data_IF_092688941596
#
_entry.id   IF_092688941596
#
_cell.length_a   1.000
_cell.length_b   1.000
_cell.length_c   1.000
_cell.angle_alpha   90.00
_cell.angle_beta   90.00
_cell.angle_gamma   90.00
#
_symmetry.space_group_name_H-M   'P 1'
#
loop_
_entity.id
_entity.type
_entity.pdbx_description
1 polymer ?
#
# COMPACT_ATOMS: atom_id res chain seq x y z
N UNK A 1 47.27 72.88 21.12
CA UNK A 1 46.75 71.52 21.76
C UNK A 1 45.34 71.17 21.40
N UNK A 2 45.01 70.26 19.83
CA UNK A 2 43.90 69.82 19.01
C UNK A 2 43.73 68.77 18.23
N UNK A 3 44.50 67.83 18.60
CA UNK A 3 44.23 67.12 17.86
C UNK A 3 44.65 65.18 18.69
N UNK A 4 43.66 65.11 19.61
CA UNK A 4 43.36 64.11 20.14
C UNK A 4 42.21 63.35 20.01
N UNK A 5 41.31 63.70 19.71
CA UNK A 5 39.51 63.37 19.78
C UNK A 5 38.97 62.66 18.62
N UNK A 6 39.51 62.74 17.47
CA UNK A 6 39.12 62.36 16.03
C UNK A 6 39.36 60.35 16.31
N UNK A 7 40.50 60.18 16.27
CA UNK A 7 40.61 58.85 16.50
C UNK A 7 39.87 57.82 17.16
N UNK A 8 39.24 57.78 18.59
CA UNK A 8 38.62 56.85 19.02
C UNK A 8 37.18 56.92 18.66
N UNK A 9 36.99 57.93 17.94
CA UNK A 9 34.98 57.91 17.55
C UNK A 9 35.14 57.07 16.04
N UNK A 10 35.76 56.83 15.42
CA UNK A 10 35.72 55.98 14.21
C UNK A 10 36.16 54.69 14.38
N UNK A 11 37.18 54.19 15.33
CA UNK A 11 37.44 52.70 16.16
C UNK A 11 36.07 52.23 16.48
N UNK A 12 35.45 53.09 17.22
CA UNK A 12 33.99 52.33 18.40
C UNK A 12 33.50 52.23 17.15
N UNK A 13 32.79 53.31 16.29
CA UNK A 13 31.77 52.69 14.97
C UNK A 13 32.41 51.77 14.00
N UNK A 14 33.00 51.70 14.05
CA UNK A 14 33.63 50.52 13.00
C UNK A 14 33.53 48.83 13.09
N UNK A 15 33.62 48.95 14.99
CA UNK A 15 33.19 47.89 16.00
C UNK A 15 31.90 47.61 16.18
N UNK A 16 31.41 48.37 16.10
CA UNK A 16 30.28 48.22 16.23
C UNK A 16 28.95 48.11 15.17
N UNK A 17 29.69 48.45 13.78
CA UNK A 17 29.17 47.87 12.77
C UNK A 17 29.31 46.73 12.16
N UNK A 18 30.29 45.97 12.41
CA UNK A 18 31.07 44.25 12.40
C UNK A 18 30.45 43.66 12.94
N UNK A 19 30.14 44.11 14.50
CA UNK A 19 29.13 42.88 15.20
C UNK A 19 28.00 43.23 14.78
N UNK A 20 26.70 44.24 14.80
CA UNK A 20 25.87 44.22 13.75
C UNK A 20 25.54 43.39 12.72
N UNK A 21 26.66 43.54 11.78
CA UNK A 21 26.98 42.99 10.46
C UNK A 21 26.80 41.08 10.86
N UNK A 22 27.62 40.80 11.55
CA UNK A 22 27.60 39.77 11.81
C UNK A 22 26.73 38.53 12.64
N UNK A 23 25.86 39.56 13.81
CA UNK A 23 24.68 39.38 13.82
C UNK A 23 23.56 38.98 13.47
N UNK A 24 23.54 39.83 11.71
CA UNK A 24 22.66 39.99 10.99
C UNK A 24 22.63 38.05 9.89
N UNK A 25 24.09 38.46 10.00
CA UNK A 25 24.51 37.47 9.08
C UNK A 25 23.99 35.66 9.88
N UNK A 26 24.53 36.04 11.08
CA UNK A 26 24.04 34.52 12.09
C UNK A 26 22.57 34.35 12.12
N UNK A 27 21.99 35.35 12.34
CA UNK A 27 20.33 35.45 12.34
C UNK A 27 19.31 35.03 10.65
N UNK A 28 20.10 35.49 9.76
CA UNK A 28 19.86 35.26 8.29
C UNK A 28 20.39 33.63 7.95
N UNK A 29 21.57 33.24 8.22
CA UNK A 29 21.44 31.97 8.10
C UNK A 29 20.78 30.80 8.98
N UNK A 30 20.50 31.29 10.47
CA UNK A 30 19.33 30.21 11.39
C UNK A 30 18.10 30.27 10.16
N UNK A 31 17.73 31.24 10.13
CA UNK A 31 16.18 31.23 9.56
C UNK A 31 16.23 30.45 8.58
N UNK A 32 17.44 30.49 7.57
CA UNK A 32 17.50 30.13 6.41
C UNK A 32 17.59 28.66 6.51
N UNK A 33 18.26 28.29 7.20
CA UNK A 33 18.54 26.43 8.11
C UNK A 33 16.90 26.13 8.18
N UNK A 34 16.45 26.78 9.16
CA UNK A 34 14.85 26.74 9.94
C UNK A 34 13.88 26.15 8.66
N UNK A 35 14.01 27.26 7.60
CA UNK A 35 13.06 27.18 6.78
C UNK A 35 13.38 25.97 5.45
N UNK A 36 14.57 26.01 5.53
CA UNK A 36 15.51 24.57 4.75
C UNK A 36 14.21 23.10 4.84
N UNK A 37 14.87 23.23 6.86
CA UNK A 37 14.30 22.15 7.47
C UNK A 37 13.05 22.13 7.46
N UNK A 38 12.35 23.00 7.35
CA UNK A 38 10.62 22.91 7.52
C UNK A 38 10.20 22.14 5.82
N UNK A 39 10.77 23.12 5.08
CA UNK A 39 10.81 22.78 3.42
C UNK A 39 10.84 20.94 3.41
N UNK A 40 11.64 20.66 3.88
CA UNK A 40 12.22 19.33 3.50
C UNK A 40 11.56 18.36 4.40
N UNK A 41 10.43 18.77 5.98
CA UNK A 41 9.55 17.91 6.39
C UNK A 41 8.51 17.99 5.91
N UNK A 42 8.21 19.15 5.01
CA UNK A 42 6.83 19.20 4.57
C UNK A 42 6.75 18.53 3.27
N UNK A 43 8.31 18.91 2.50
CA UNK A 43 8.24 18.03 1.58
C UNK A 43 8.05 15.98 1.92
N UNK A 44 8.72 15.62 2.76
CA UNK A 44 9.08 14.22 3.18
C UNK A 44 7.50 14.01 4.37
N UNK A 45 6.47 15.12 4.48
CA UNK A 45 5.42 14.79 4.94
C UNK A 45 4.55 14.38 3.55
N UNK A 46 4.51 15.49 2.70
CA UNK A 46 3.57 15.39 1.49
C UNK A 46 4.22 13.94 0.46
N UNK A 47 5.48 13.41 0.08
CA UNK A 47 5.83 12.31 -0.18
C UNK A 47 5.05 11.16 0.33
N UNK A 48 5.41 11.29 2.21
CA UNK A 48 4.39 10.15 2.64
C UNK A 48 2.98 10.41 2.71
N UNK A 49 1.94 11.10 2.32
CA UNK A 49 0.78 11.40 2.50
C UNK A 49 0.61 11.13 0.59
N UNK A 50 1.74 11.29 -0.25
CA UNK A 50 1.23 10.82 -1.61
C UNK A 50 1.36 9.60 -1.51
N UNK A 51 2.55 8.65 -1.01
CA UNK A 51 2.91 7.28 -1.37
C UNK A 51 1.70 6.32 0.14
N UNK A 52 1.45 7.23 1.03
CA UNK A 52 -0.29 6.26 1.44
C UNK A 52 -1.36 6.75 0.60
N UNK A 53 -1.78 8.14 0.04
CA UNK A 53 -2.75 7.91 -0.91
C UNK A 53 -2.61 6.92 -2.38
N UNK A 54 -1.43 6.76 -2.72
CA UNK A 54 -1.21 5.87 -3.64
C UNK A 54 -1.61 4.73 -3.43
N UNK A 55 -1.77 4.12 -2.30
CA UNK A 55 -2.26 2.63 -1.68
C UNK A 55 -3.43 2.58 -1.23
N UNK A 56 -4.50 3.81 -1.93
CA UNK A 56 -6.03 4.19 -1.73
C UNK A 56 -6.72 4.81 -2.91
N UNK A 57 -7.18 3.48 -3.60
CA UNK A 57 -8.61 3.80 -4.39
C UNK A 57 -8.04 4.55 -5.54
N UNK A 58 -8.34 4.12 -6.49
CA UNK A 58 -8.79 4.80 -7.91
C UNK A 58 -10.45 3.77 -7.71
N UNK A 59 -11.04 4.74 -7.48
CA UNK A 59 -12.88 4.81 -7.53
C UNK A 59 -13.29 4.65 -8.74
N UNK A 60 -13.25 4.00 -9.56
CA UNK A 60 -13.92 4.39 -11.03
C UNK A 60 -15.72 3.94 -10.94
N UNK A 61 -16.44 4.36 -10.97
CA UNK A 61 -18.13 4.34 -10.64
C UNK A 61 -18.68 2.88 -9.95
N UNK A 62 -18.29 2.69 -8.56
CA UNK A 62 -18.77 1.81 -7.29
C UNK A 62 -19.62 0.48 -8.14
N UNK A 63 -20.48 0.27 -9.04
CA UNK A 63 -21.80 -0.14 -9.41
C UNK A 63 -21.17 -1.02 -10.06
N UNK A 64 -20.49 -1.18 -10.93
CA UNK A 64 -20.16 -1.69 -12.42
C UNK A 64 -19.12 -2.44 -12.57
N UNK A 65 -18.17 -2.80 -11.22
CA UNK A 65 -16.73 -3.08 -11.55
C UNK A 65 -16.31 -4.20 -10.67
N UNK A 66 -15.31 -4.71 -10.87
CA UNK A 66 -15.35 -5.79 -9.58
C UNK A 66 -14.19 -4.87 -8.00
N UNK A 67 -15.00 -5.44 -6.97
CA UNK A 67 -14.10 -5.07 -6.10
C UNK A 67 -12.84 -5.69 -5.66
N UNK A 68 -11.73 -5.37 -5.66
CA UNK A 68 -10.69 -6.28 -4.95
C UNK A 68 -10.23 -5.84 -4.00
N UNK A 69 -9.77 -6.56 -3.30
CA UNK A 69 -8.74 -6.21 -2.17
C UNK A 69 -7.77 -7.46 -1.73
N UNK A 70 -6.87 -6.79 -0.99
CA UNK A 70 -6.03 -7.78 -0.67
C UNK A 70 -4.17 -7.13 -0.18
N UNK A 71 -3.00 -8.08 -0.30
CA UNK A 71 -2.12 -6.66 0.02
C UNK A 71 -1.03 -6.58 -1.49
N UNK A 72 0.53 -6.83 -0.90
CA UNK A 72 1.29 -6.29 -2.53
C UNK A 72 0.78 -7.01 -3.41
N UNK A 73 0.23 -8.05 -3.71
CA UNK A 73 0.87 -8.96 -4.90
C UNK A 73 -0.36 -8.74 -6.40
N UNK A 74 -1.63 -8.33 -4.77
CA UNK A 74 -2.76 -7.44 -5.53
C UNK A 74 -2.05 -6.10 -6.06
N UNK A 75 -1.73 -5.41 -5.57
CA UNK A 75 -1.25 -4.11 -6.43
C UNK A 75 0.21 -4.20 -7.14
N UNK A 76 0.54 -5.72 -7.11
CA UNK A 76 1.41 -5.75 -8.34
C UNK A 76 0.56 -5.89 -9.55
N UNK A 77 -0.84 -6.55 -9.52
CA UNK A 77 -1.13 -7.01 -10.69
C UNK A 77 -2.56 -6.21 -10.95
N UNK A 78 -2.90 -5.45 -10.10
CA UNK A 78 -3.43 -4.25 -10.78
C UNK A 78 -3.76 -3.50 -11.80
N UNK A 79 -2.66 -3.21 -12.58
CA UNK A 79 -2.52 -2.52 -13.66
C UNK A 79 -3.03 -3.86 -14.44
N UNK A 80 -2.98 -5.06 -14.88
CA UNK A 80 -2.87 -5.57 -15.49
C UNK A 80 -4.81 -6.30 -15.62
N UNK A 81 -4.97 -6.36 -14.36
CA UNK A 81 -6.35 -6.71 -14.59
C UNK A 81 -7.46 -5.55 -14.70
N UNK A 82 -6.83 -4.19 -14.63
CA UNK A 82 -7.83 -2.63 -14.68
C UNK A 82 -7.59 -3.14 -16.19
N UNK A 83 -6.78 -3.39 -17.24
CA UNK A 83 -6.38 -3.31 -18.56
C UNK A 83 -7.47 -4.32 -19.02
N UNK A 84 -7.49 -5.29 -18.44
CA UNK A 84 -8.38 -6.77 -19.16
C UNK A 84 -9.92 -6.46 -18.39
N UNK A 85 -10.05 -5.69 -17.55
CA UNK A 85 -11.74 -6.12 -17.06
C UNK A 85 -11.94 -4.63 -16.17
N UNK A 86 -13.02 -4.33 -15.98
CA UNK A 86 -13.43 -2.90 -15.01
C UNK A 86 -13.29 -3.48 -13.33
N UNK A 87 -12.87 -2.69 -13.05
CA UNK A 87 -12.51 -2.66 -11.50
C UNK A 87 -13.00 -1.20 -11.23
N UNK A 88 -13.84 -1.39 -9.75
CA UNK A 88 -15.14 -0.56 -9.45
C UNK A 88 -14.07 0.20 -7.79
N UNK A 89 -13.22 -0.87 -7.51
CA UNK A 89 -12.13 -0.64 -6.25
C UNK A 89 -11.11 -1.44 -6.39
N UNK A 90 -10.36 -0.77 -5.89
CA UNK A 90 -8.85 -2.17 -5.58
C UNK A 90 -8.69 -1.28 -3.66
N UNK A 91 -8.45 -1.89 -3.19
CA UNK A 91 -8.12 -1.65 -1.46
C UNK A 91 -7.07 -2.64 -1.42
N UNK A 92 -5.66 -2.18 -1.35
CA UNK A 92 -4.46 -3.38 -1.58
C UNK A 92 -3.56 -2.25 -0.80
N UNK A 93 -2.64 -3.02 0.17
CA UNK A 93 -1.78 -3.13 0.72
C UNK A 93 -0.05 -3.60 1.22
N UNK A 94 0.26 -2.78 1.15
CA UNK A 94 1.82 -3.53 0.97
C UNK A 94 2.03 -4.27 2.40
N UNK A 95 2.52 -5.51 2.63
CA UNK A 95 2.38 -6.25 3.91
C UNK A 95 1.06 -6.55 4.87
N UNK A 96 -0.29 -6.31 4.45
CA UNK A 96 -1.54 -6.32 4.62
C UNK A 96 -1.38 -7.78 5.07
N UNK A 97 -2.09 -7.80 6.46
CA UNK A 97 -2.47 -8.96 7.21
C UNK A 97 -4.01 -9.12 7.61
N UNK A 98 -4.80 -10.18 8.03
CA UNK A 98 -5.98 -10.81 8.28
C UNK A 98 -6.76 -9.42 9.02
N UNK A 99 -6.25 -9.38 10.07
CA UNK A 99 -6.81 -8.08 10.88
C UNK A 99 -7.38 -6.99 10.01
N UNK A 100 -6.25 -6.29 9.07
CA UNK A 100 -6.33 -4.83 8.64
C UNK A 100 -7.43 -5.42 7.56
N UNK A 101 -7.38 -6.40 6.80
CA UNK A 101 -7.92 -7.32 5.53
C UNK A 101 -9.37 -7.46 5.90
N UNK A 102 -9.75 -7.70 7.26
CA UNK A 102 -11.32 -7.49 8.03
C UNK A 102 -11.66 -6.63 7.93
N UNK A 103 -10.86 -5.18 8.87
CA UNK A 103 -11.18 -3.83 8.67
C UNK A 103 -11.52 -3.30 7.34
N UNK A 104 -11.06 -3.31 6.08
CA UNK A 104 -11.09 -2.84 5.04
C UNK A 104 -12.23 -3.57 4.54
N UNK A 105 -12.50 -4.71 4.34
CA UNK A 105 -13.92 -5.00 4.18
C UNK A 105 -14.97 -4.99 4.52
N UNK A 106 -15.19 -4.69 6.12
CA UNK A 106 -16.04 -4.07 6.55
C UNK A 106 -16.88 -2.49 6.32
N UNK A 107 -15.49 -1.68 6.31
CA UNK A 107 -15.63 -0.06 5.78
C UNK A 107 -16.11 -0.14 4.04
N UNK A 108 -15.74 -1.46 3.37
CA UNK A 108 -16.14 -0.95 1.69
C UNK A 108 -16.86 -1.85 1.42
N UNK A 109 -17.99 -2.80 2.10
CA UNK A 109 -19.03 -3.49 2.19
C UNK A 109 -20.03 -2.64 1.45
N UNK A 110 -20.57 -1.86 1.71
CA UNK A 110 -21.18 -1.41 1.61
C UNK A 110 -21.72 -0.43 0.10
N UNK A 111 -20.17 0.37 -0.23
CA UNK A 111 -19.88 0.54 -1.24
C UNK A 111 -20.01 -0.19 -2.37
N UNK A 112 -19.97 -1.46 -2.38
CA UNK A 112 -19.63 -2.59 -3.32
C UNK A 112 -20.51 -3.43 -2.97
N UNK A 113 -21.65 -3.39 -3.06
CA UNK A 113 -22.65 -4.74 -2.51
C UNK A 113 -23.10 -5.25 -3.50
N UNK A 114 -23.20 -5.11 -4.61
CA UNK A 114 -23.69 -5.81 -5.62
C UNK A 114 -22.13 -5.97 -7.08
N UNK A 115 -21.31 -6.21 -6.22
CA UNK A 115 -19.57 -6.58 -6.95
C UNK A 115 -19.34 -7.46 -6.81
N UNK A 116 -18.86 -8.37 -7.83
CA UNK A 116 -17.76 -9.97 -7.66
C UNK A 116 -16.55 -9.19 -6.76
N UNK A 117 -16.21 -10.30 -5.97
CA UNK A 117 -14.86 -9.55 -5.00
C UNK A 117 -13.82 -10.69 -5.57
N UNK A 118 -12.60 -10.19 -5.53
CA UNK A 118 -11.62 -11.09 -5.58
C UNK A 118 -10.72 -10.63 -4.33
N UNK A 119 -10.37 -11.71 -3.37
CA UNK A 119 -9.94 -11.16 -2.36
C UNK A 119 -8.59 -11.95 -2.20
N UNK A 120 -6.97 -11.73 -2.36
CA UNK A 120 -5.79 -12.42 -1.93
C UNK A 120 -5.55 -12.13 -0.18
N UNK A 121 -5.16 -13.60 0.69
CA UNK A 121 -5.16 -13.17 1.76
C UNK A 121 -3.64 -14.69 2.23
N UNK A 122 -3.23 -14.57 3.03
CA UNK A 122 -2.40 -15.36 3.79
C UNK A 122 -0.86 -15.04 3.53
N UNK A 123 -0.54 -14.22 2.69
CA UNK A 123 0.99 -14.30 1.98
C UNK A 123 1.63 -13.64 3.23
N UNK A 124 1.39 -12.44 4.15
CA UNK A 124 2.31 -11.78 4.94
C UNK A 124 1.96 -12.38 6.30
N UNK A 125 1.21 -12.95 7.35
CA UNK A 125 1.05 -13.82 8.07
C UNK A 125 0.38 -15.19 8.58
N UNK A 126 0.83 -16.02 9.14
CA UNK A 126 -0.22 -17.56 9.66
C UNK A 126 -1.38 -16.72 9.81
N UNK A 127 -2.54 -17.65 9.65
CA UNK A 127 -3.65 -17.40 10.02
C UNK A 127 -4.35 -18.40 10.91
N UNK A 128 -5.55 -17.92 11.50
CA UNK A 128 -6.65 -18.38 12.18
C UNK A 128 -7.74 -18.49 11.70
N UNK A 129 -8.33 -19.46 12.38
CA UNK A 129 -9.57 -20.03 11.25
C UNK A 129 -10.59 -18.69 11.91
N UNK A 130 -10.59 -18.20 13.28
CA UNK A 130 -11.32 -16.83 13.07
C UNK A 130 -11.24 -15.59 12.22
N UNK A 131 -10.41 -15.37 11.99
CA UNK A 131 -9.91 -14.71 10.88
C UNK A 131 -10.15 -14.67 9.17
N UNK A 132 -10.58 -16.04 9.18
CA UNK A 132 -10.75 -17.09 7.50
C UNK A 132 -12.31 -16.58 7.52
N UNK A 133 -13.15 -16.69 8.92
CA UNK A 133 -14.63 -16.89 9.24
C UNK A 133 -14.84 -15.27 9.11
N UNK A 134 -14.02 -14.64 9.82
CA UNK A 134 -14.49 -13.20 9.95
C UNK A 134 -14.23 -12.56 8.23
N UNK A 135 -13.38 -13.14 7.55
CA UNK A 135 -13.12 -12.35 6.04
C UNK A 135 -14.75 -12.91 5.09
N UNK A 136 -14.60 -13.93 4.95
CA UNK A 136 -15.83 -14.53 4.29
C UNK A 136 -16.98 -14.17 4.68
N UNK A 137 -17.32 -14.13 6.03
CA UNK A 137 -18.10 -13.26 6.75
C UNK A 137 -18.83 -11.67 6.28
N UNK A 138 -17.71 -10.96 6.70
CA UNK A 138 -17.78 -9.55 6.06
C UNK A 138 -18.50 -9.75 4.85
N UNK A 139 -17.97 -10.87 3.57
CA UNK A 139 -18.36 -10.46 1.78
C UNK A 139 -19.14 -11.84 1.72
N UNK A 140 -19.92 -12.63 2.08
CA UNK A 140 -20.61 -13.60 2.09
C UNK A 140 -21.78 -13.12 1.33
N UNK A 141 -22.17 -11.74 1.35
CA UNK A 141 -23.83 -11.82 0.66
C UNK A 141 -22.83 -11.43 -1.19
N UNK A 142 -21.66 -10.72 -1.09
CA UNK A 142 -21.60 -10.63 -2.55
C UNK A 142 -21.96 -11.43 -3.93
N UNK A 143 -22.53 -11.00 -4.94
CA UNK A 143 -23.18 -12.32 -6.06
C UNK A 143 -21.50 -13.31 -6.22
N UNK A 144 -20.45 -12.76 -6.15
CA UNK A 144 -19.23 -14.02 -6.51
C UNK A 144 -18.16 -13.32 -5.94
N UNK A 145 -17.40 -14.85 -5.27
CA UNK A 145 -16.35 -14.52 -4.58
C UNK A 145 -14.89 -14.95 -4.73
N UNK A 146 -13.98 -14.55 -5.11
CA UNK A 146 -12.96 -15.53 -5.85
C UNK A 146 -11.97 -14.98 -4.83
N UNK A 147 -11.33 -15.63 -4.21
CA UNK A 147 -10.40 -15.74 -3.19
C UNK A 147 -8.98 -16.71 -3.75
N UNK A 148 -7.69 -15.92 -3.52
CA UNK A 148 -6.49 -16.51 -4.35
C UNK A 148 -5.50 -16.86 -3.10
N UNK A 149 -5.20 -18.29 -3.00
CA UNK A 149 -4.65 -18.74 -2.47
C UNK A 149 -3.39 -18.56 -1.98
N UNK A 150 -2.27 -18.73 -1.09
CA UNK A 150 -1.12 -18.10 -1.08
C UNK A 150 0.00 -19.35 -1.55
N UNK A 151 1.44 -18.81 -2.80
CA UNK A 151 2.24 -19.88 -2.69
C UNK A 151 3.57 -18.81 -2.29
N UNK A 152 3.65 -18.76 -1.07
CA UNK A 152 4.63 -18.03 -0.93
C UNK A 152 5.45 -19.32 -0.03
N UNK A 153 6.81 -18.61 0.03
CA UNK A 153 8.04 -19.47 0.96
C UNK A 153 8.13 -19.53 2.54
N UNK A 154 6.78 -19.65 2.77
CA UNK A 154 6.79 -19.18 4.34
C UNK A 154 6.13 -20.71 5.15
N UNK A 155 6.81 -20.68 6.00
CA UNK A 155 6.28 -22.18 6.81
C UNK A 155 5.01 -22.32 7.32
N UNK A 156 3.75 -20.91 6.85
CA UNK A 156 2.76 -21.24 7.14
C UNK A 156 1.91 -21.65 5.81
N UNK A 157 2.08 -21.47 4.82
CA UNK A 157 1.74 -22.18 3.65
C UNK A 157 0.79 -22.70 3.38
N UNK A 158 1.15 -24.27 3.54
CA UNK A 158 0.31 -25.06 3.60
C UNK A 158 -0.85 -24.75 4.72
N UNK A 159 -0.90 -24.86 5.74
CA UNK A 159 -1.46 -24.51 6.92
C UNK A 159 -3.13 -23.06 6.49
N UNK A 160 -2.07 -22.44 6.10
CA UNK A 160 -3.08 -21.39 5.21
C UNK A 160 -4.25 -21.35 4.26
N UNK A 161 -3.35 -22.55 2.98
CA UNK A 161 -4.37 -22.86 2.07
C UNK A 161 -5.33 -23.95 2.47
N UNK A 162 -5.06 -25.14 3.10
CA UNK A 162 -5.50 -25.51 4.03
C UNK A 162 -7.24 -25.21 4.52
N UNK A 163 -7.01 -24.08 5.65
CA UNK A 163 -7.76 -23.35 6.23
C UNK A 163 -8.77 -22.64 5.48
N UNK A 164 -8.00 -21.39 4.28
CA UNK A 164 -9.50 -21.01 3.55
C UNK A 164 -9.75 -21.70 2.71
N UNK A 165 -8.98 -23.39 2.53
CA UNK A 165 -10.29 -24.33 1.47
C UNK A 165 -11.28 -24.63 2.43
N UNK A 166 -11.06 -24.89 3.71
CA UNK A 166 -11.75 -25.23 4.68
C UNK A 166 -12.87 -24.65 4.96
N UNK A 167 -12.84 -23.17 4.80
CA UNK A 167 -13.62 -22.24 5.05
C UNK A 167 -14.51 -21.98 3.73
N UNK A 168 -14.10 -21.37 3.05
CA UNK A 168 -14.44 -21.70 1.58
C UNK A 168 -15.50 -22.43 1.68
N UNK A 169 -15.01 -23.68 2.04
CA UNK A 169 -16.25 -25.08 1.23
C UNK A 169 -18.04 -24.70 2.13
N UNK A 170 -17.74 -24.14 2.92
CA UNK A 170 -19.41 -23.31 3.58
C UNK A 170 -20.10 -22.45 3.01
N UNK A 171 -19.49 -21.76 1.79
CA UNK A 171 -19.77 -20.65 0.57
C UNK A 171 -20.15 -21.35 -0.31
N UNK A 172 -21.49 -21.42 -1.10
CA UNK A 172 -21.79 -21.37 -2.26
C UNK A 172 -21.47 -20.69 -3.65
N UNK A 173 -21.21 -19.43 -3.26
CA UNK A 173 -20.44 -18.24 -4.47
C UNK A 173 -19.10 -18.18 -4.07
N UNK A 174 -18.59 -18.61 -3.29
CA UNK A 174 -17.09 -18.63 -3.27
C UNK A 174 -16.41 -19.54 -4.81
N UNK A 175 -15.54 -18.98 -4.99
CA UNK A 175 -14.23 -19.85 -5.76
C UNK A 175 -13.15 -19.62 -5.31
N UNK A 176 -12.22 -20.66 -5.67
CA UNK A 176 -10.80 -20.91 -5.43
C UNK A 176 -9.99 -20.44 -6.38
N UNK A 177 -8.78 -19.39 -6.97
CA UNK A 177 -8.07 -19.88 -8.03
C UNK A 177 -6.63 -20.10 -7.20
N UNK A 178 -6.17 -21.77 -7.03
CA UNK A 178 -5.52 -22.22 -6.36
C UNK A 178 -4.16 -22.11 -7.03
N UNK A 179 -3.54 -20.77 -6.75
CA UNK A 179 -2.14 -19.95 -7.47
C UNK A 179 -1.00 -20.97 -6.58
N UNK A 180 -1.25 -21.38 -5.47
CA UNK A 180 -0.18 -22.32 -4.86
C UNK A 180 0.12 -23.62 -6.15
N UNK A 181 -0.86 -24.09 -6.92
CA UNK A 181 -0.87 -25.21 -7.47
C UNK A 181 -0.77 -24.45 -8.76
N UNK A 182 -0.95 -23.54 -9.26
CA UNK A 182 -0.96 -23.11 -10.91
C UNK A 182 0.46 -22.32 -11.20
N UNK A 183 1.05 -22.32 -9.54
CA UNK A 183 2.44 -21.65 -9.59
C UNK A 183 3.86 -22.64 -9.27
N UNK A 184 3.34 -24.33 -9.06
CA UNK A 184 4.29 -24.92 -8.94
C UNK A 184 5.18 -25.54 -9.78
N UNK A 185 6.44 -25.64 -9.70
CA UNK A 185 7.41 -25.63 -10.64
C UNK A 185 7.42 -23.99 -11.68
N UNK A 186 7.04 -23.28 -10.96
CA UNK A 186 6.98 -22.16 -12.00
C UNK A 186 8.13 -20.94 -11.23
N UNK A 187 9.71 -20.91 -11.05
CA UNK A 187 9.92 -20.21 -10.17
C UNK A 187 9.94 -18.73 -11.07
N UNK A 188 9.89 -18.85 -12.48
CA UNK A 188 10.08 -17.81 -13.37
C UNK A 188 8.79 -16.87 -13.39
N UNK A 189 7.78 -17.36 -12.24
CA UNK A 189 6.77 -16.57 -12.08
C UNK A 189 6.94 -15.63 -11.09
N UNK A 190 8.01 -15.37 -10.01
CA UNK A 190 8.37 -14.69 -8.99
C UNK A 190 9.43 -14.08 -9.19
N UNK A 191 9.62 -13.21 -8.42
CA UNK A 191 10.54 -11.95 -8.21
C UNK A 191 11.66 -12.79 -7.03
N UNK A 192 12.72 -12.71 -6.80
CA UNK A 192 14.05 -13.24 -6.22
C UNK A 192 13.43 -13.41 -4.73
N UNK A 193 12.38 -13.25 -4.54
CA UNK A 193 11.62 -12.99 -3.12
C UNK A 193 10.72 -14.67 -2.89
N UNK A 194 10.26 -14.85 -3.96
CA UNK A 194 9.48 -16.18 -4.01
C UNK A 194 7.78 -15.44 -3.83
N UNK A 195 7.63 -14.26 -4.11
CA UNK A 195 6.32 -13.77 -3.51
C UNK A 195 5.57 -12.81 -4.58
N UNK A 196 6.54 -11.78 -4.71
CA UNK A 196 5.76 -10.73 -5.62
C UNK A 196 6.27 -11.04 -7.13
N UNK A 197 5.23 -10.76 -8.05
CA UNK A 197 5.08 -11.55 -9.35
C UNK A 197 6.02 -10.35 -10.47
N UNK A 198 6.82 -11.11 -11.74
CA UNK A 198 6.93 -10.67 -12.69
C UNK A 198 6.09 -10.66 -13.50
N UNK A 199 6.35 -10.30 -14.91
CA UNK A 199 5.18 -9.70 -16.05
C UNK A 199 4.47 -11.28 -16.17
N UNK A 200 5.60 -12.36 -16.65
CA UNK A 200 4.96 -13.34 -17.21
C UNK A 200 4.30 -14.00 -16.09
N UNK A 201 4.47 -14.39 -14.47
CA UNK A 201 3.70 -14.30 -13.18
C UNK A 201 2.16 -13.57 -13.60
N UNK A 202 2.26 -11.88 -13.52
CA UNK A 202 1.14 -11.24 -13.42
C UNK A 202 0.16 -11.57 -14.47
N UNK A 203 0.96 -12.13 -15.76
CA UNK A 203 -0.61 -12.41 -16.76
C UNK A 203 -0.96 -13.64 -16.43
N UNK A 204 -0.34 -15.00 -16.25
CA UNK A 204 -0.57 -15.96 -15.55
C UNK A 204 -1.70 -16.04 -14.41
N UNK A 205 -1.66 -15.16 -13.24
CA UNK A 205 -2.09 -15.06 -12.01
C UNK A 205 -3.64 -14.33 -12.58
N UNK A 206 -3.70 -13.06 -13.23
CA UNK A 206 -4.62 -12.51 -13.96
C UNK A 206 -5.39 -13.17 -14.65
N UNK A 207 -5.01 -13.79 -15.90
CA UNK A 207 -5.75 -15.12 -16.35
C UNK A 207 -6.23 -15.82 -15.67
N UNK A 208 -6.15 -16.72 -13.98
CA UNK A 208 -6.18 -17.69 -13.22
C UNK A 208 -7.76 -16.85 -12.52
N UNK A 209 -8.07 -15.61 -12.25
CA UNK A 209 -8.43 -14.53 -11.85
C UNK A 209 -9.59 -15.22 -12.67
N UNK A 210 -9.25 -14.67 -13.94
CA UNK A 210 -10.75 -14.34 -15.15
C UNK A 210 -11.04 -15.51 -15.51
N UNK A 211 -10.83 -16.34 -15.60
CA UNK A 211 -11.06 -17.50 -15.50
C UNK A 211 -12.23 -18.61 -14.72
N UNK A 212 -12.55 -17.24 -13.09
CA UNK A 212 -13.09 -17.72 -12.49
C UNK A 212 -14.36 -17.18 -12.24
N UNK A 213 -14.02 -16.11 -13.32
CA UNK A 213 -15.14 -15.13 -13.48
C UNK A 213 -16.54 -15.31 -14.41
N UNK A 214 -17.55 -15.34 -13.77
CA UNK A 214 -19.13 -15.27 -14.56
C UNK A 214 -18.93 -13.79 -15.45
#
# INVERSE_FOLDING_TARGET
MKYRTKKVRVRQQTTLALSIISVLAVTSLVSANAIAVSDRNLAKLKLEITTKAEVETEITNPSDGLWVAGDSVILGIRNELSNRRQVGLVNAHVGRQAPELIEVLNKDKARMADAPIIVNMGNNNRLTESEVVSIFEAIKDQPQIIVINTAVPRGWKDQNNSLIQQVASRYQNVKIVDWNKISEGHPEYFAPDGVHLVPTGISVYVDAILSELK
#
